data_IF_314737143579
#
_entry.id   IF_314737143579
#
_cell.length_a   1.000
_cell.length_b   1.000
_cell.length_c   1.000
_cell.angle_alpha   90.00
_cell.angle_beta   90.00
_cell.angle_gamma   90.00
#
_symmetry.space_group_name_H-M   'P 1'
#
loop_
_entity.id
_entity.type
_entity.pdbx_description
1 polymer ?
#
# COMPACT_ATOMS: atom_id res chain seq x y z
N UNK A 1 -16.50 -5.80 -37.72
CA UNK A 1 -15.07 -5.74 -36.98
C UNK A 1 -15.57 -5.00 -35.69
N UNK A 2 -14.76 -5.38 -34.71
CA UNK A 2 -15.18 -4.91 -33.17
C UNK A 2 -14.53 -3.85 -33.24
N UNK A 3 -15.36 -2.89 -32.07
CA UNK A 3 -14.30 -1.99 -30.81
C UNK A 3 -15.14 -1.45 -29.65
N UNK A 4 -15.33 -3.08 -28.84
CA UNK A 4 -15.69 -2.62 -27.59
C UNK A 4 -14.16 -2.11 -26.28
N UNK A 5 -14.88 -0.61 -26.95
CA UNK A 5 -14.26 0.02 -26.10
C UNK A 5 -14.15 -0.22 -24.27
N UNK A 6 -13.48 -0.82 -23.99
CA UNK A 6 -12.88 -1.65 -22.91
C UNK A 6 -13.08 0.00 -21.79
N UNK A 7 -14.16 0.30 -21.01
CA UNK A 7 -14.83 1.36 -20.14
C UNK A 7 -13.33 0.40 -18.93
N UNK A 8 -12.56 0.79 -18.82
CA UNK A 8 -11.31 0.62 -17.84
C UNK A 8 -11.88 1.01 -16.58
N UNK A 9 -12.70 -0.50 -15.98
CA UNK A 9 -13.13 -0.76 -14.72
C UNK A 9 -12.13 -0.55 -13.56
N UNK A 10 -11.91 1.04 -13.25
CA UNK A 10 -11.04 0.98 -12.25
C UNK A 10 -12.07 0.35 -10.97
N UNK A 11 -11.77 -0.63 -11.02
CA UNK A 11 -12.06 -1.31 -9.55
C UNK A 11 -10.85 -0.57 -7.69
N UNK A 12 -11.48 0.25 -7.50
CA UNK A 12 -10.54 0.95 -6.23
C UNK A 12 -11.30 -0.10 -5.26
N UNK A 13 -10.21 -1.27 -4.86
CA UNK A 13 -10.34 -2.86 -4.16
C UNK A 13 -10.44 -2.38 -3.36
N UNK A 14 -11.11 -2.39 -2.35
CA UNK A 14 -11.35 -2.43 -1.29
C UNK A 14 -10.32 -3.17 -0.52
N UNK A 15 -9.69 -2.02 0.93
CA UNK A 15 -8.22 -2.68 1.35
C UNK A 15 -8.87 -2.81 2.61
N UNK A 16 -9.35 -4.85 2.44
CA UNK A 16 -9.70 -5.07 4.02
C UNK A 16 -8.92 -6.10 4.14
N UNK A 17 -8.94 -6.28 6.14
CA UNK A 17 -8.17 -7.48 6.85
C UNK A 17 -9.06 -8.47 7.16
N UNK A 18 -8.93 -9.84 6.99
CA UNK A 18 -10.06 -10.57 8.40
C UNK A 18 -10.22 -10.73 9.53
N UNK A 19 -9.38 -10.00 10.14
CA UNK A 19 -9.26 -10.11 11.47
C UNK A 19 -7.81 -8.63 12.12
N UNK A 20 -8.10 -8.18 13.27
CA UNK A 20 -7.09 -7.26 13.60
C UNK A 20 -5.89 -7.97 14.01
N UNK A 21 -5.67 -9.70 13.90
CA UNK A 21 -3.79 -10.05 14.00
C UNK A 21 -3.59 -9.59 12.69
N UNK A 22 -4.57 -9.87 11.49
CA UNK A 22 -3.72 -9.74 10.10
C UNK A 22 -3.80 -7.98 10.18
N UNK A 23 -4.16 -7.26 10.37
CA UNK A 23 -4.20 -5.75 9.90
C UNK A 23 -2.65 -5.69 10.94
N UNK A 24 -2.74 -6.08 12.23
CA UNK A 24 -1.67 -6.11 13.01
C UNK A 24 -0.03 -6.29 12.53
N UNK A 25 -0.17 -7.13 11.69
CA UNK A 25 0.98 -7.70 11.12
C UNK A 25 1.25 -6.75 9.70
N UNK A 26 0.36 -6.47 9.13
CA UNK A 26 0.54 -5.59 7.39
C UNK A 26 0.74 -4.34 8.74
N UNK A 27 0.57 -3.82 9.69
CA UNK A 27 1.02 -2.19 9.89
C UNK A 27 2.49 -3.01 10.66
N UNK A 28 2.87 -4.06 11.02
CA UNK A 28 4.45 -4.06 11.22
C UNK A 28 5.18 -4.23 10.04
N UNK A 29 4.65 -4.74 8.78
CA UNK A 29 5.51 -5.14 7.71
C UNK A 29 5.47 -3.42 7.53
N UNK A 30 4.61 -2.31 7.67
CA UNK A 30 4.58 -1.25 7.07
C UNK A 30 5.84 -0.31 7.90
N UNK A 31 5.79 -0.74 9.05
CA UNK A 31 6.73 -0.08 10.12
C UNK A 31 8.41 -0.55 9.46
N UNK A 32 8.71 -1.59 9.13
CA UNK A 32 10.02 -2.30 9.22
C UNK A 32 10.59 -1.23 7.23
N UNK A 33 9.60 -1.19 6.69
CA UNK A 33 9.58 -0.72 5.13
C UNK A 33 9.75 0.54 5.50
N UNK A 34 9.03 1.19 6.45
CA UNK A 34 8.75 2.64 6.44
C UNK A 34 10.57 3.10 6.82
N UNK A 35 11.19 2.10 7.86
CA UNK A 35 12.14 2.51 8.39
C UNK A 35 13.52 2.53 7.74
N UNK A 36 13.51 1.70 6.56
CA UNK A 36 14.26 1.78 5.69
C UNK A 36 13.77 2.77 4.80
N UNK A 37 12.58 3.70 4.17
CA UNK A 37 12.33 4.74 3.78
C UNK A 37 12.93 6.13 4.39
N UNK A 38 13.36 6.14 5.79
CA UNK A 38 13.27 7.45 6.41
C UNK A 38 14.97 7.15 6.56
N UNK A 39 15.68 5.82 6.38
CA UNK A 39 16.85 5.67 6.35
C UNK A 39 17.65 6.63 4.30
N UNK A 40 16.83 6.14 3.74
CA UNK A 40 17.00 6.41 2.09
C UNK A 40 16.67 8.21 2.46
N UNK A 41 15.84 8.77 2.74
CA UNK A 41 15.52 10.33 2.66
C UNK A 41 16.30 10.85 3.80
N UNK A 42 17.15 10.14 5.12
CA UNK A 42 18.42 11.22 5.60
C UNK A 42 17.43 11.55 6.73
N UNK A 43 15.96 11.15 6.77
CA UNK A 43 15.05 12.22 7.80
C UNK A 43 13.82 11.45 8.20
N UNK A 44 13.29 11.42 9.41
CA UNK A 44 11.86 11.34 9.77
C UNK A 44 11.04 11.31 8.69
N UNK A 45 10.15 10.81 8.45
CA UNK A 45 8.89 11.00 7.37
C UNK A 45 7.51 11.47 8.27
N UNK A 46 7.60 13.17 7.98
CA UNK A 46 5.91 13.23 8.95
C UNK A 46 4.88 12.61 8.39
N UNK A 47 4.68 12.60 7.12
CA UNK A 47 3.80 11.93 6.48
C UNK A 47 3.35 10.27 6.80
N UNK A 48 4.12 9.49 7.81
CA UNK A 48 3.93 8.06 7.53
C UNK A 48 2.14 7.71 7.88
N UNK A 49 1.39 8.22 7.94
CA UNK A 49 0.33 7.41 7.77
C UNK A 49 -0.16 7.27 6.37
N UNK A 50 0.30 8.60 5.19
CA UNK A 50 -0.12 8.27 4.33
C UNK A 50 0.88 7.03 3.37
N UNK A 51 2.16 7.01 4.22
CA UNK A 51 3.20 6.25 3.16
C UNK A 51 2.77 4.51 3.80
N UNK A 52 2.26 4.40 5.08
CA UNK A 52 1.49 3.66 5.72
C UNK A 52 0.48 2.80 4.72
N UNK A 53 -0.64 4.12 4.70
CA UNK A 53 -1.81 3.40 3.60
C UNK A 53 -1.31 3.19 2.43
N UNK A 54 -0.53 3.87 1.31
CA UNK A 54 0.12 3.62 0.43
C UNK A 54 0.78 1.99 -0.04
N UNK A 55 0.94 1.57 1.15
CA UNK A 55 2.48 0.62 1.78
C UNK A 55 1.41 -0.72 1.62
N UNK A 56 0.62 -0.94 2.39
CA UNK A 56 -0.78 -1.38 3.06
C UNK A 56 -1.75 -2.05 1.63
N UNK A 57 -2.20 -0.98 1.12
CA UNK A 57 -2.81 -0.94 -0.46
C UNK A 57 -1.81 -1.92 -1.17
N UNK A 58 -0.90 -1.29 -1.47
CA UNK A 58 0.17 -1.68 -2.25
C UNK A 58 0.48 -3.42 -2.01
N UNK A 59 1.12 -3.48 -0.90
CA UNK A 59 1.24 -4.70 -0.32
C UNK A 59 -0.21 -6.19 -0.81
N UNK A 60 -1.39 -5.25 -0.26
CA UNK A 60 -2.21 -6.59 -0.41
C UNK A 60 -2.60 -6.33 -2.12
N UNK A 61 -2.75 -5.44 -2.49
CA UNK A 61 -2.94 -5.72 -4.33
C UNK A 61 -1.73 -6.37 -4.91
N UNK A 62 -0.92 -6.33 -4.21
CA UNK A 62 0.80 -7.44 -4.86
C UNK A 62 1.10 -6.25 -6.36
N UNK A 63 0.93 -5.14 -6.01
CA UNK A 63 1.85 -4.08 -6.79
C UNK A 63 3.28 -3.29 -6.23
N UNK A 64 3.46 -2.29 -7.41
CA UNK A 64 5.25 -1.91 -6.30
C UNK A 64 4.74 -1.08 -5.24
N UNK A 65 5.62 -1.46 -4.16
CA UNK A 65 5.23 -0.82 -3.05
C UNK A 65 5.92 0.45 -3.09
N UNK A 66 5.81 1.54 -2.18
CA UNK A 66 6.34 2.60 -2.12
C UNK A 66 7.96 2.55 -1.71
N UNK A 67 8.70 3.58 -2.04
CA UNK A 67 10.19 3.36 -2.20
C UNK A 67 10.56 4.90 -1.17
#
# INVERSE_FOLDING_TARGET
>A
MSTTRLRQITHSAATTFSSSTDLTGALIRAAIAHGEHEKRIGAEDPNWPHWYAAYMVAEQAGTELPV
#
